data_IF_775135795016
#
_entry.id   IF_775135795016
#
_cell.length_a   1.000
_cell.length_b   1.000
_cell.length_c   1.000
_cell.angle_alpha   90.00
_cell.angle_beta   90.00
_cell.angle_gamma   90.00
#
_symmetry.space_group_name_H-M   'P 1'
#
loop_
_entity.id
_entity.type
_entity.pdbx_description
1 polymer ?
#
# COMPACT_ATOMS: atom_id res chain seq x y z
N UNK A 1 55.48 20.07 55.90
CA UNK A 1 54.92 19.79 54.90
C UNK A 1 53.68 20.80 54.26
N UNK A 2 53.96 21.86 54.40
CA UNK A 2 53.80 23.85 53.83
C UNK A 2 54.39 23.91 52.55
N UNK A 3 56.03 23.20 52.60
CA UNK A 3 56.72 23.44 51.58
C UNK A 3 56.51 22.62 50.95
N UNK A 4 55.72 21.33 50.32
CA UNK A 4 55.37 21.04 49.35
C UNK A 4 54.28 21.23 48.36
N UNK A 5 53.55 21.55 49.28
CA UNK A 5 52.54 22.71 48.96
C UNK A 5 52.87 23.96 47.94
N UNK A 6 53.35 24.68 48.50
CA UNK A 6 54.35 25.92 48.31
C UNK A 6 54.95 25.24 46.97
N UNK A 7 55.08 24.44 46.91
CA UNK A 7 56.56 23.90 45.69
C UNK A 7 55.66 23.28 44.25
N UNK A 8 54.62 22.54 44.96
CA UNK A 8 53.46 22.48 44.27
C UNK A 8 52.56 23.19 43.40
N UNK A 9 52.19 24.04 44.08
CA UNK A 9 51.29 25.43 43.86
C UNK A 9 52.28 26.29 42.78
N UNK A 10 53.63 26.81 42.92
CA UNK A 10 54.44 27.50 41.85
C UNK A 10 54.60 26.75 40.76
N UNK A 11 54.83 25.29 40.90
CA UNK A 11 54.56 24.33 39.41
C UNK A 11 53.10 24.92 38.97
N UNK A 12 51.81 24.34 39.38
CA UNK A 12 50.46 24.41 38.69
C UNK A 12 50.46 25.92 37.91
N UNK A 13 51.27 27.21 38.43
CA UNK A 13 50.96 28.03 38.20
C UNK A 13 51.86 28.39 36.89
N UNK A 14 53.05 27.67 36.82
CA UNK A 14 54.11 27.55 35.40
C UNK A 14 53.12 27.49 34.50
N UNK A 15 53.67 28.15 33.30
CA UNK A 15 52.50 28.35 31.77
C UNK A 15 53.34 27.61 30.87
N UNK A 16 52.41 27.04 30.31
CA UNK A 16 52.91 25.81 28.87
C UNK A 16 51.93 26.53 27.81
N UNK A 17 52.22 26.87 26.78
CA UNK A 17 51.67 27.58 26.01
C UNK A 17 50.59 28.46 25.99
N UNK A 18 51.05 29.52 26.93
CA UNK A 18 49.86 30.46 27.61
C UNK A 18 48.70 29.96 28.14
N UNK A 19 48.82 28.52 28.78
CA UNK A 19 47.96 27.63 29.33
C UNK A 19 48.34 27.29 30.60
N UNK A 20 47.79 27.48 31.88
CA UNK A 20 48.09 27.00 33.32
C UNK A 20 48.32 25.42 33.11
N UNK A 21 49.40 25.22 34.13
CA UNK A 21 49.66 23.63 34.00
C UNK A 21 48.69 22.68 35.10
N UNK A 22 47.78 23.55 35.90
CA UNK A 22 46.51 23.18 36.52
C UNK A 22 45.71 22.50 35.70
N UNK A 23 45.28 24.09 34.25
CA UNK A 23 44.46 23.20 33.80
C UNK A 23 45.01 22.23 32.59
N UNK A 24 45.47 21.93 32.17
CA UNK A 24 46.20 20.86 31.26
C UNK A 24 45.82 19.44 32.78
N UNK A 25 46.35 19.34 33.97
CA UNK A 25 45.87 18.66 35.38
C UNK A 25 44.31 18.37 35.32
N UNK A 26 43.63 19.81 34.98
CA UNK A 26 42.32 19.33 34.97
C UNK A 26 41.39 18.69 33.79
N UNK A 27 42.18 18.64 32.58
CA UNK A 27 41.42 18.54 31.74
C UNK A 27 42.05 16.77 31.69
N UNK A 28 43.46 16.56 31.67
CA UNK A 28 43.78 15.43 31.84
C UNK A 28 43.07 14.62 32.70
N UNK A 29 42.18 14.83 33.79
CA UNK A 29 41.50 14.21 34.87
C UNK A 29 40.24 14.16 34.24
N UNK A 30 39.32 15.12 33.60
CA UNK A 30 38.26 14.72 32.69
C UNK A 30 38.31 13.70 31.76
N UNK A 31 39.75 13.96 30.81
CA UNK A 31 39.61 12.66 30.17
C UNK A 31 39.83 11.41 30.78
N UNK A 32 40.73 11.14 32.31
CA UNK A 32 40.69 9.59 32.57
C UNK A 32 38.90 9.44 33.15
N UNK A 33 39.06 10.71 33.92
CA UNK A 33 37.16 10.25 34.41
C UNK A 33 36.04 9.52 32.97
N UNK A 34 36.21 10.60 32.12
CA UNK A 34 35.40 10.04 30.93
C UNK A 34 35.85 8.88 30.25
N UNK A 35 36.86 8.05 30.36
CA UNK A 35 37.26 6.83 30.19
C UNK A 35 37.11 5.46 31.09
N UNK A 36 36.78 6.65 32.23
CA UNK A 36 36.15 5.25 33.38
C UNK A 36 35.03 4.95 33.19
N UNK A 37 34.20 6.70 32.88
CA UNK A 37 32.75 6.52 32.53
C UNK A 37 32.77 5.70 31.54
N UNK A 38 33.27 5.86 30.40
CA UNK A 38 32.86 4.92 28.96
C UNK A 38 32.97 3.20 29.84
N UNK A 39 33.85 3.00 30.70
CA UNK A 39 33.89 1.57 31.17
C UNK A 39 32.76 1.36 31.65
N UNK A 40 32.39 2.06 32.65
CA UNK A 40 31.18 1.98 34.04
C UNK A 40 30.16 1.59 33.03
N UNK A 41 29.99 2.41 32.34
CA UNK A 41 28.77 2.82 30.92
C UNK A 41 28.59 1.18 30.63
N UNK A 42 29.93 1.02 30.02
CA UNK A 42 29.49 -0.53 29.11
C UNK A 42 29.37 -1.75 30.03
N UNK A 43 29.96 -1.44 31.14
CA UNK A 43 29.66 -2.51 32.04
C UNK A 43 28.10 -2.62 32.62
N UNK A 44 27.51 -1.35 33.22
CA UNK A 44 26.44 -1.50 33.41
C UNK A 44 25.44 -1.31 32.16
N UNK A 45 25.65 -1.49 30.82
CA UNK A 45 24.92 -1.62 29.91
C UNK A 45 24.85 -2.95 29.12
N UNK A 46 25.67 -3.80 29.50
CA UNK A 46 25.83 -5.24 29.81
C UNK A 46 24.95 -5.78 30.82
N UNK A 47 25.62 -5.50 32.25
CA UNK A 47 25.09 -6.34 33.33
C UNK A 47 23.47 -5.75 33.99
N UNK A 48 22.98 -4.66 33.28
CA UNK A 48 21.58 -4.43 34.08
C UNK A 48 20.46 -3.78 32.62
N UNK A 49 21.38 -3.04 31.66
CA UNK A 49 20.42 -2.93 30.37
C UNK A 49 20.18 -3.93 29.17
N UNK A 50 20.90 -4.98 29.43
CA UNK A 50 21.21 -6.05 28.44
C UNK A 50 19.98 -7.26 28.65
N UNK A 51 20.09 -7.69 30.49
CA UNK A 51 19.09 -8.85 31.05
C UNK A 51 18.30 -8.29 30.89
N UNK A 52 17.49 -6.74 31.22
CA UNK A 52 16.29 -6.29 31.19
C UNK A 52 15.91 -6.00 29.89
N UNK A 53 16.48 -6.17 28.70
CA UNK A 53 15.73 -6.38 27.11
C UNK A 53 15.51 -8.05 26.57
N UNK A 54 16.63 -8.60 27.11
CA UNK A 54 16.06 -10.10 26.93
C UNK A 54 14.89 -10.97 28.21
N UNK A 55 14.29 -10.09 29.09
CA UNK A 55 13.28 -10.19 29.23
C UNK A 55 12.06 -9.82 28.68
N UNK A 56 12.04 -8.80 28.04
CA UNK A 56 11.51 -8.64 26.94
C UNK A 56 10.61 -9.06 25.79
N UNK A 57 9.61 -10.01 24.69
CA UNK A 57 9.54 -11.07 24.27
C UNK A 57 9.89 -10.64 22.79
N UNK A 58 10.64 -9.21 23.01
CA UNK A 58 10.85 -8.53 21.04
C UNK A 58 12.36 -8.63 20.96
N UNK A 59 12.35 -9.54 19.82
CA UNK A 59 13.72 -9.82 18.93
C UNK A 59 14.64 -8.48 18.44
N UNK A 60 13.71 -6.92 18.30
CA UNK A 60 14.04 -5.93 18.33
C UNK A 60 14.59 -5.64 19.42
N UNK A 61 14.16 -5.51 20.38
CA UNK A 61 14.94 -5.04 21.74
C UNK A 61 16.91 -5.28 21.81
N UNK A 62 16.70 -6.51 21.90
CA UNK A 62 18.10 -6.71 21.58
C UNK A 62 19.80 -6.49 20.44
N UNK A 63 18.62 -6.03 19.51
CA UNK A 63 19.27 -5.46 18.28
C UNK A 63 19.89 -4.35 18.32
N UNK A 64 18.50 -3.24 18.84
CA UNK A 64 19.01 -2.08 18.86
C UNK A 64 19.67 -1.68 20.15
N UNK A 65 19.76 -2.40 21.38
CA UNK A 65 20.92 -1.85 22.63
C UNK A 65 21.94 -2.49 21.93
N UNK A 66 22.22 -3.22 20.84
CA UNK A 66 23.38 -4.05 20.30
C UNK A 66 24.29 -2.59 19.46
N UNK A 67 23.26 -2.39 18.71
CA UNK A 67 23.46 -1.20 17.70
C UNK A 67 24.17 0.34 18.02
N UNK A 68 23.10 -0.01 19.23
CA UNK A 68 23.22 2.07 20.13
C UNK A 68 24.58 1.66 21.02
N UNK A 69 24.78 0.64 21.97
CA UNK A 69 25.95 0.67 22.51
C UNK A 69 27.17 1.49 22.42
N UNK A 70 28.04 1.04 21.36
CA UNK A 70 28.94 1.65 20.77
C UNK A 70 29.23 2.74 20.33
N UNK A 71 28.17 3.34 19.66
CA UNK A 71 27.87 4.73 19.56
C UNK A 71 27.91 5.40 20.99
N UNK A 72 27.32 4.71 22.08
CA UNK A 72 27.14 5.62 23.29
C UNK A 72 28.30 5.49 23.76
N UNK A 73 28.53 4.30 24.01
CA UNK A 73 30.41 4.12 24.62
C UNK A 73 31.48 5.69 24.14
N UNK A 74 31.18 5.46 22.74
CA UNK A 74 31.94 7.15 22.16
C UNK A 74 31.60 8.24 22.26
N UNK A 75 30.02 8.31 22.43
CA UNK A 75 30.10 9.67 22.77
C UNK A 75 29.59 10.57 24.25
N UNK A 76 30.04 9.11 25.09
CA UNK A 76 30.99 9.70 26.59
C UNK A 76 32.11 10.26 26.31
N UNK A 77 33.05 9.37 25.25
CA UNK A 77 34.60 10.60 25.35
C UNK A 77 34.15 11.48 24.86
N UNK A 78 33.22 11.70 23.50
CA UNK A 78 33.11 13.01 23.41
C UNK A 78 32.76 14.16 24.22
N UNK A 79 31.83 13.58 25.16
CA UNK A 79 31.53 14.52 26.16
C UNK A 79 32.64 14.98 26.72
N UNK A 80 33.37 13.99 27.27
CA UNK A 80 34.32 14.01 28.18
C UNK A 80 35.55 15.34 27.91
N UNK A 81 35.93 14.87 26.44
CA UNK A 81 36.59 15.94 25.06
C UNK A 81 35.98 17.16 25.22
N UNK A 82 34.77 17.07 25.06
CA UNK A 82 34.33 18.46 25.07
C UNK A 82 34.28 19.56 26.13
N UNK A 83 34.62 18.63 27.79
CA UNK A 83 34.45 19.35 28.82
C UNK A 83 36.24 19.56 29.23
N UNK A 84 36.73 18.76 28.35
CA UNK A 84 38.17 18.76 28.64
C UNK A 84 39.01 20.25 28.40
N UNK A 85 38.30 20.42 26.90
CA UNK A 85 38.47 21.19 26.10
C UNK A 85 38.34 23.02 26.28
N UNK A 86 37.05 22.99 26.62
CA UNK A 86 36.15 23.94 27.97
C UNK A 86 37.50 24.30 28.94
N UNK A 87 37.99 23.68 29.47
CA UNK A 87 39.02 23.27 30.91
C UNK A 87 40.03 24.32 29.97
N UNK A 88 40.69 23.55 28.82
CA UNK A 88 41.67 23.97 28.70
C UNK A 88 41.69 25.28 28.67
N UNK A 89 40.88 26.21 27.87
CA UNK A 89 40.32 27.37 27.15
C UNK A 89 41.36 27.88 25.99
N UNK A 90 41.77 26.86 24.97
CA UNK A 90 42.74 27.50 24.39
C UNK A 90 43.23 28.39 23.59
N UNK A 91 44.25 29.34 23.65
CA UNK A 91 44.63 30.47 23.19
C UNK A 91 44.30 30.79 21.80
N UNK A 92 43.57 31.88 21.23
CA UNK A 92 42.88 32.15 19.84
C UNK A 92 44.33 32.43 19.24
N UNK A 93 45.53 33.20 19.77
CA UNK A 93 46.43 33.59 18.90
C UNK A 93 47.48 33.00 19.00
N UNK A 94 48.78 32.44 18.07
CA UNK A 94 48.37 32.95 16.68
C UNK A 94 47.56 32.38 15.43
N UNK A 95 47.46 30.99 15.90
CA UNK A 95 46.54 30.16 15.44
C UNK A 95 45.35 30.11 16.18
N UNK A 96 44.02 30.14 15.43
CA UNK A 96 43.08 29.60 15.91
C UNK A 96 42.64 28.32 15.95
N UNK A 97 43.67 27.57 17.30
CA UNK A 97 43.46 26.27 17.58
C UNK A 97 41.89 25.96 18.27
N UNK A 98 41.30 26.62 18.86
CA UNK A 98 39.96 26.75 19.35
C UNK A 98 38.75 26.07 18.15
N UNK A 99 38.99 27.10 17.05
CA UNK A 99 38.09 26.89 15.84
C UNK A 99 38.60 25.53 15.33
N UNK A 100 39.80 25.16 15.56
CA UNK A 100 40.01 23.52 14.62
C UNK A 100 39.88 22.65 15.45
N UNK A 101 40.05 22.94 16.67
CA UNK A 101 39.82 21.54 18.18
C UNK A 101 37.96 21.57 17.67
N UNK A 102 37.07 22.50 18.10
CA UNK A 102 35.41 22.41 17.55
C UNK A 102 35.34 21.90 16.61
N UNK A 103 35.90 22.17 15.53
CA UNK A 103 35.71 22.02 13.72
C UNK A 103 36.11 20.08 13.77
N UNK A 104 37.08 19.66 14.90
CA UNK A 104 37.36 18.17 14.76
C UNK A 104 36.41 17.53 16.21
N UNK A 105 35.76 18.07 17.00
CA UNK A 105 34.53 17.84 18.15
C UNK A 105 33.18 17.71 17.44
N UNK A 106 33.12 18.78 16.16
CA UNK A 106 31.82 18.44 15.38
C UNK A 106 31.86 17.26 14.29
N UNK A 107 33.35 17.45 14.19
CA UNK A 107 33.17 16.01 13.01
C UNK A 107 33.02 14.74 13.77
N UNK A 108 33.66 14.43 14.96
CA UNK A 108 33.74 13.36 15.99
C UNK A 108 31.80 13.36 16.32
N UNK A 109 31.23 13.98 16.44
CA UNK A 109 29.86 13.86 17.30
C UNK A 109 29.01 13.65 15.32
N UNK A 110 29.50 14.24 14.04
CA UNK A 110 28.53 13.47 13.22
C UNK A 110 29.02 12.13 12.77
N UNK A 111 30.28 11.68 12.91
CA UNK A 111 30.72 10.22 12.36
C UNK A 111 29.89 9.66 13.80
N UNK A 112 30.11 9.68 15.15
CA UNK A 112 29.26 8.91 15.72
C UNK A 112 27.74 8.97 15.60
N UNK A 113 27.14 9.95 15.09
CA UNK A 113 25.50 9.83 14.82
C UNK A 113 25.77 9.02 13.72
N UNK A 114 26.12 9.52 12.50
CA UNK A 114 26.35 8.74 10.96
C UNK A 114 26.31 6.79 11.50
N UNK A 115 27.31 6.42 12.15
CA UNK A 115 27.92 5.41 12.65
C UNK A 115 26.54 4.70 13.45
N UNK A 116 25.67 5.26 14.21
CA UNK A 116 24.75 5.07 14.66
C UNK A 116 23.58 4.55 13.71
N UNK A 117 23.47 5.78 13.31
CA UNK A 117 22.40 5.34 12.07
C UNK A 117 22.68 4.08 11.21
N UNK A 118 23.94 4.08 10.68
CA UNK A 118 24.54 2.65 10.19
C UNK A 118 24.38 1.76 10.55
N UNK A 119 24.50 1.35 12.11
CA UNK A 119 24.39 0.34 12.65
C UNK A 119 22.54 -0.03 13.03
N UNK A 120 21.95 1.43 12.88
CA UNK A 120 20.22 1.15 13.32
C UNK A 120 19.81 0.59 11.68
N UNK A 121 20.75 0.19 10.70
CA UNK A 121 19.70 -0.35 9.57
C UNK A 121 19.77 -1.95 9.26
N UNK A 122 20.52 -2.59 10.56
CA UNK A 122 20.20 -3.97 10.73
C UNK A 122 19.10 -4.57 11.78
N UNK A 123 18.36 -3.13 12.44
CA UNK A 123 17.26 -3.62 12.58
C UNK A 123 15.61 -3.30 11.89
N UNK A 124 16.49 -2.92 10.60
CA UNK A 124 15.57 -2.70 9.63
C UNK A 124 15.29 -4.09 9.04
N UNK A 125 16.63 -4.31 8.83
CA UNK A 125 16.95 -5.85 8.09
C UNK A 125 16.18 -7.21 8.87
N UNK A 126 16.22 -6.47 10.13
CA UNK A 126 16.25 -7.55 11.35
C UNK A 126 14.06 -8.26 10.73
N UNK A 127 13.40 -6.65 10.87
CA UNK A 127 12.47 -5.90 10.47
C UNK A 127 11.65 -6.69 9.49
N UNK A 128 12.04 -6.55 7.96
CA UNK A 128 11.56 -6.44 7.11
C UNK A 128 11.74 -8.29 6.82
N UNK A 129 13.03 -8.92 7.40
CA UNK A 129 13.52 -10.41 6.55
C UNK A 129 12.42 -11.18 7.78
N UNK A 130 11.95 -10.73 9.01
CA UNK A 130 10.58 -11.16 9.47
C UNK A 130 9.24 -11.16 8.94
N UNK A 131 9.14 -10.19 7.89
CA UNK A 131 8.01 -9.44 7.10
C UNK A 131 8.09 -10.45 5.84
N UNK A 132 9.50 -10.68 4.80
CA UNK A 132 9.04 -11.89 3.91
C UNK A 132 8.90 -12.82 3.80
N UNK A 133 10.05 -13.10 5.20
CA UNK A 133 9.79 -14.84 5.31
C UNK A 133 8.76 -15.27 5.55
N UNK A 134 7.28 -14.85 5.59
CA UNK A 134 5.95 -15.39 5.45
C UNK A 134 5.61 -15.11 4.48
N UNK A 135 6.36 -14.86 3.20
CA UNK A 135 5.47 -15.05 1.91
C UNK A 135 6.21 -15.84 1.26
N UNK A 136 5.94 -16.38 0.37
CA UNK A 136 6.35 -17.30 -0.26
C UNK A 136 6.77 -17.06 -1.89
N UNK A 137 7.76 -15.66 -2.01
CA UNK A 137 8.50 -14.64 -2.53
C UNK A 137 9.61 -14.68 -3.08
N UNK A 138 10.14 -14.92 -3.70
CA UNK A 138 11.70 -14.77 -4.36
C UNK A 138 12.13 -13.44 -4.52
N UNK A 139 11.64 -12.26 -3.98
CA UNK A 139 11.43 -10.97 -3.32
C UNK A 139 12.84 -10.58 -2.21
N UNK A 140 12.58 -11.74 -1.42
CA UNK A 140 14.15 -11.77 -0.43
C UNK A 140 15.28 -11.51 -0.63
N UNK A 141 15.84 -12.14 -1.15
CA UNK A 141 17.15 -12.69 -2.22
C UNK A 141 17.93 -10.94 -2.70
N UNK A 142 16.97 -10.54 -3.34
CA UNK A 142 17.65 -8.85 -3.93
C UNK A 142 16.67 -7.63 -3.33
N UNK A 143 15.60 -7.68 -2.89
CA UNK A 143 15.04 -6.06 -1.84
C UNK A 143 16.03 -5.99 -0.60
N UNK A 144 15.92 -6.99 -0.13
CA UNK A 144 16.74 -6.39 1.13
C UNK A 144 17.98 -6.09 1.21
N UNK A 145 19.15 -6.94 0.48
CA UNK A 145 20.78 -6.09 0.33
C UNK A 145 20.33 -4.88 -0.66
N UNK A 146 19.25 -4.62 -1.62
CA UNK A 146 19.55 -3.27 -2.17
C UNK A 146 18.52 -2.38 -1.66
N UNK A 147 17.67 -2.52 -0.37
CA UNK A 147 17.27 -1.65 0.12
C UNK A 147 18.01 -1.08 1.96
N UNK A 148 18.83 -1.69 2.18
CA UNK A 148 20.17 -1.74 2.79
C UNK A 148 21.41 -1.33 2.48
N UNK A 149 21.70 -1.61 1.27
CA UNK A 149 23.26 -0.84 0.65
C UNK A 149 22.22 0.44 0.36
N UNK A 150 21.48 0.58 -0.33
CA UNK A 150 20.75 2.17 -0.36
C UNK A 150 20.52 3.09 0.53
N UNK A 151 19.90 3.03 1.95
CA UNK A 151 19.85 3.18 2.87
C UNK A 151 21.28 3.80 3.99
N UNK A 152 22.20 2.50 3.60
CA UNK A 152 23.64 3.03 4.21
C UNK A 152 24.29 3.83 3.56
N UNK A 153 24.56 4.05 2.57
CA UNK A 153 24.70 4.55 1.41
C UNK A 153 24.51 6.03 1.43
N UNK A 154 23.35 6.39 1.48
CA UNK A 154 22.68 7.38 2.01
C UNK A 154 22.38 8.52 3.04
N UNK A 155 23.05 7.50 3.95
CA UNK A 155 23.61 7.75 5.60
C UNK A 155 25.03 8.37 5.22
N UNK A 156 25.68 7.33 4.59
CA UNK A 156 27.02 7.99 4.96
C UNK A 156 27.40 9.48 3.76
N UNK A 157 26.58 9.32 2.70
CA UNK A 157 26.31 10.82 1.77
C UNK A 157 25.74 11.85 2.19
N UNK A 158 24.95 11.63 3.37
CA UNK A 158 24.92 12.59 4.73
C UNK A 158 26.05 12.99 5.48
N UNK A 159 26.51 11.69 5.84
CA UNK A 159 27.35 12.53 7.36
C UNK A 159 29.18 12.99 6.44
N UNK A 160 29.17 12.90 4.93
CA UNK A 160 29.80 13.43 4.54
C UNK A 160 29.75 15.13 4.40
N UNK A 161 28.43 15.56 3.31
CA UNK A 161 27.86 16.80 3.63
C UNK A 161 28.02 17.23 5.00
N UNK A 162 27.57 16.89 5.67
CA UNK A 162 27.49 17.57 7.51
C UNK A 162 28.83 17.52 7.76
N UNK A 163 29.62 17.01 7.52
CA UNK A 163 31.48 17.16 7.89
C UNK A 163 31.75 18.13 6.71
N UNK A 164 31.65 18.50 5.85
CA UNK A 164 31.77 19.47 4.86
C UNK A 164 31.27 20.80 5.51
N UNK A 165 30.01 20.67 6.03
CA UNK A 165 29.71 21.86 6.62
C UNK A 165 29.95 22.14 8.01
N UNK A 166 30.85 21.10 9.07
CA UNK A 166 31.48 21.78 9.81
C UNK A 166 32.98 22.16 9.81
N UNK A 167 33.68 21.66 8.45
CA UNK A 167 35.07 22.57 8.03
C UNK A 167 34.33 24.06 7.73
N UNK A 168 33.32 24.36 8.01
CA UNK A 168 32.74 25.93 7.41
C UNK A 168 32.51 26.27 6.21
N UNK A 169 32.45 25.28 5.12
CA UNK A 169 31.94 25.44 3.98
C UNK A 169 30.25 25.61 3.87
N UNK A 170 30.05 26.53 2.81
CA UNK A 170 28.56 26.35 2.49
C UNK A 170 28.07 25.38 1.82
N UNK A 171 27.36 24.50 2.41
CA UNK A 171 26.39 23.38 1.34
C UNK A 171 24.93 23.62 0.81
N UNK A 172 24.73 25.06 0.92
CA UNK A 172 23.90 25.12 0.59
C UNK A 172 23.52 25.19 -1.16
N UNK A 173 25.25 25.11 -1.86
CA UNK A 173 24.88 24.76 -3.02
C UNK A 173 24.29 23.41 -3.53
N UNK A 174 25.02 22.88 -2.64
CA UNK A 174 24.77 21.03 -2.52
C UNK A 174 23.66 20.78 -2.38
N UNK A 175 22.64 21.33 -0.75
CA UNK A 175 21.45 21.08 -0.57
C UNK A 175 20.94 21.70 -1.83
N UNK A 176 20.49 22.50 -2.54
CA UNK A 176 19.79 23.00 -3.49
C UNK A 176 19.77 21.80 -4.73
N UNK A 177 21.14 21.87 -4.98
CA UNK A 177 21.06 20.53 -5.80
C UNK A 177 20.72 18.83 -5.35
N UNK A 178 20.31 18.71 -4.33
CA UNK A 178 19.93 17.96 -3.93
C UNK A 178 18.40 17.71 -3.60
N UNK A 179 18.01 19.12 -3.59
CA UNK A 179 16.56 19.53 -3.44
C UNK A 179 15.81 18.99 -5.13
N UNK A 180 16.51 19.33 -5.96
CA UNK A 180 16.20 19.26 -7.25
C UNK A 180 16.37 17.91 -7.48
N UNK A 181 17.48 17.22 -7.26
CA UNK A 181 17.74 15.55 -7.80
C UNK A 181 16.86 14.85 -7.20
N UNK A 182 16.42 15.66 -5.81
CA UNK A 182 15.33 14.38 -5.04
C UNK A 182 14.19 14.42 -5.56
N UNK A 183 13.51 15.75 -5.79
CA UNK A 183 12.36 15.76 -7.35
C UNK A 183 12.17 14.81 -8.25
N UNK A 184 13.27 14.81 -8.85
CA UNK A 184 13.46 14.45 -9.84
C UNK A 184 13.30 12.16 -9.13
N UNK A 185 14.08 11.79 -8.29
CA UNK A 185 13.55 10.46 -7.88
C UNK A 185 12.45 10.43 -7.86
N UNK A 186 11.51 11.59 -6.77
CA UNK A 186 10.34 11.56 -6.07
C UNK A 186 9.63 11.26 -7.52
N UNK A 187 9.40 12.16 -8.50
CA UNK A 187 9.09 11.80 -9.41
C UNK A 187 8.98 10.76 -10.25
N UNK A 188 10.13 10.23 -10.27
CA UNK A 188 10.69 8.88 -10.81
C UNK A 188 9.88 7.41 -10.11
N UNK A 189 9.96 7.43 -8.66
CA UNK A 189 9.28 6.88 -7.75
C UNK A 189 8.10 6.97 -8.08
N UNK A 190 6.99 7.86 -8.29
CA UNK A 190 5.29 8.08 -8.20
C UNK A 190 4.51 7.02 -8.28
N UNK A 191 5.09 6.55 -9.33
CA UNK A 191 4.21 5.32 -9.68
C UNK A 191 4.41 4.03 -8.31
N UNK A 192 5.26 3.84 -8.38
CA UNK A 192 5.71 2.50 -6.93
C UNK A 192 5.27 2.74 -5.94
N UNK A 193 5.23 4.05 -4.98
CA UNK A 193 4.70 4.59 -3.92
C UNK A 193 3.21 4.12 -4.15
N UNK A 194 2.89 4.96 -5.68
CA UNK A 194 1.53 5.35 -5.84
C UNK A 194 0.83 3.36 -5.51
N UNK A 195 1.36 2.60 -6.06
CA UNK A 195 1.25 1.28 -6.47
C UNK A 195 0.94 0.55 -4.94
N UNK A 196 1.80 1.11 -3.67
CA UNK A 196 2.21 0.18 -2.42
C UNK A 196 0.54 1.10 -1.66
N UNK A 197 0.19 2.26 -2.09
CA UNK A 197 -0.58 3.17 -1.69
C UNK A 197 -1.99 1.97 -2.30
N UNK A 198 -1.96 1.88 -3.04
CA UNK A 198 -3.23 1.24 -3.65
C UNK A 198 -3.22 -0.31 -2.81
N UNK A 199 -2.44 -0.84 -2.63
CA UNK A 199 -1.96 -1.98 -1.81
C UNK A 199 -2.59 -2.10 -0.57
N UNK A 200 -2.63 -0.64 -0.10
CA UNK A 200 -2.71 -0.71 1.32
C UNK A 200 -4.27 -0.38 1.91
N UNK A 201 -4.22 0.36 0.38
CA UNK A 201 -6.40 0.63 0.81
C UNK A 201 -7.01 -0.69 0.40
N UNK A 202 -6.33 -1.25 -0.19
CA UNK A 202 -7.36 -2.47 -0.61
C UNK A 202 -7.08 -3.54 0.29
N UNK A 203 -6.28 -3.75 1.18
CA UNK A 203 -6.15 -4.69 2.74
C UNK A 203 -7.21 -3.58 3.95
N UNK A 204 -7.15 -2.12 3.79
CA UNK A 204 -7.79 -1.41 4.93
C UNK A 204 -9.28 -1.87 4.16
N UNK A 205 -9.75 -0.92 3.69
CA UNK A 205 -11.02 -1.28 3.08
C UNK A 205 -11.63 -2.11 2.77
N UNK A 206 -10.75 -3.03 2.52
CA UNK A 206 -11.42 -4.76 1.99
C UNK A 206 -12.51 -4.55 1.24
N UNK A 207 -12.76 -3.54 -0.35
CA UNK A 207 -13.36 -3.82 -1.14
C UNK A 207 -13.97 -5.11 -1.65
N UNK A 208 -12.82 -6.02 -1.39
CA UNK A 208 -13.06 -7.62 -1.85
C UNK A 208 -11.85 -8.67 -1.14
N UNK A 209 -11.84 -9.66 -1.39
CA UNK A 209 -10.76 -10.24 -0.88
C UNK A 209 -10.80 -11.60 -1.93
N UNK A 210 -9.52 -12.59 -1.51
CA UNK A 210 -9.19 -13.00 -2.31
C UNK A 210 -10.20 -14.53 -2.39
N UNK A 211 -9.87 -15.14 -3.20
CA UNK A 211 -11.33 -15.82 -3.81
C UNK A 211 -12.76 -14.96 -4.39
N UNK A 212 -12.94 -13.98 -4.07
CA UNK A 212 -13.70 -13.12 -4.32
C UNK A 212 -13.96 -12.69 -6.39
N UNK A 213 -15.58 -12.96 -6.78
CA UNK A 213 -15.45 -12.66 -8.13
C UNK A 213 -15.59 -11.12 -8.13
N UNK A 214 -14.91 -10.25 -8.48
CA UNK A 214 -15.05 -9.40 -8.98
C UNK A 214 -15.10 -8.80 -10.58
N UNK A 215 -15.94 -7.63 -10.72
CA UNK A 215 -15.94 -6.92 -12.06
C UNK A 215 -15.56 -5.16 -11.71
N UNK A 216 -14.36 -4.95 -12.72
CA UNK A 216 -13.85 -3.65 -12.71
C UNK A 216 -13.54 -3.09 -13.80
N UNK A 217 -13.83 -2.23 -14.15
CA UNK A 217 -13.66 -1.39 -15.74
C UNK A 217 -14.03 -2.67 -16.61
N UNK A 218 -13.18 -3.32 -17.75
CA UNK A 218 -13.51 -3.79 -18.71
C UNK A 218 -12.76 -5.71 -17.82
N UNK A 219 -12.23 -5.09 -16.63
CA UNK A 219 -11.77 -6.94 -16.02
C UNK A 219 -12.81 -7.60 -15.01
N UNK A 220 -13.07 -8.95 -15.48
CA UNK A 220 -13.78 -9.68 -14.75
C UNK A 220 -13.41 -11.24 -14.75
N UNK A 221 -13.49 -11.59 -13.34
CA UNK A 221 -12.86 -12.70 -12.84
C UNK A 221 -12.86 -13.03 -10.94
N UNK A 222 -11.96 -13.83 -10.83
CA UNK A 222 -11.62 -14.05 -9.51
C UNK A 222 -10.11 -13.71 -8.86
N UNK A 223 -10.56 -13.40 -7.87
CA UNK A 223 -8.95 -12.55 -7.36
C UNK A 223 -7.99 -13.79 -6.69
N UNK A 224 -7.35 -13.80 -7.36
CA UNK A 224 -6.10 -14.94 -6.89
C UNK A 224 -5.10 -14.67 -6.23
N UNK A 225 -4.45 -13.79 -6.00
CA UNK A 225 -3.37 -12.90 -5.39
C UNK A 225 -3.77 -11.34 -5.43
N UNK A 226 -3.25 -10.58 -4.20
CA UNK A 226 -3.26 -9.28 -3.98
C UNK A 226 -1.75 -9.07 -3.34
N UNK A 227 -1.44 -8.83 -4.57
CA UNK A 227 0.79 -8.45 -4.56
C UNK A 227 0.44 -7.22 -4.12
N UNK A 228 2.41 -6.98 -3.66
CA UNK A 228 2.56 -5.92 -2.81
C UNK A 228 2.44 -4.59 -3.93
N UNK A 229 2.36 -4.64 -5.21
CA UNK A 229 2.47 -4.00 -6.09
C UNK A 229 1.10 -4.05 -7.40
N UNK A 230 0.50 -5.38 -7.31
CA UNK A 230 -0.31 -6.12 -8.45
C UNK A 230 -1.37 -6.60 -7.77
N UNK A 231 -2.92 -7.05 -7.84
CA UNK A 231 -3.51 -8.16 -7.97
C UNK A 231 -3.90 -8.78 -9.00
N UNK A 232 -4.04 -9.68 -9.24
CA UNK A 232 -3.66 -11.17 -9.99
C UNK A 232 -5.72 -11.44 -10.06
N UNK A 233 -6.16 -11.45 -11.13
CA UNK A 233 -7.84 -11.95 -11.53
C UNK A 233 -7.41 -12.81 -12.72
N UNK A 234 -8.08 -14.38 -11.89
CA UNK A 234 -8.70 -14.51 -12.91
C UNK A 234 -9.64 -14.85 -13.40
N UNK A 235 -9.42 -14.97 -14.97
CA UNK A 235 -10.35 -14.44 -15.87
C UNK A 235 -11.24 -16.19 -16.00
N UNK A 236 -13.05 -15.99 -16.03
CA UNK A 236 -13.50 -16.89 -16.78
C UNK A 236 -12.88 -17.95 -17.85
N UNK A 237 -12.35 -17.04 -18.75
CA UNK A 237 -11.51 -18.40 -19.80
C UNK A 237 -10.12 -18.87 -19.62
N UNK A 238 -9.97 -18.84 -17.86
CA UNK A 238 -8.70 -19.05 -16.89
C UNK A 238 -7.60 -18.73 -17.27
N UNK A 239 -8.08 -17.48 -17.99
CA UNK A 239 -6.17 -16.68 -18.18
C UNK A 239 -5.86 -15.56 -16.97
N UNK A 240 -4.84 -15.33 -16.54
CA UNK A 240 -4.03 -14.38 -15.78
C UNK A 240 -4.13 -12.84 -16.13
N UNK A 241 -5.47 -11.85 -15.46
CA UNK A 241 -4.40 -10.88 -15.40
C UNK A 241 -4.20 -10.44 -14.21
N UNK A 242 -2.87 -9.15 -14.92
CA UNK A 242 -2.39 -8.87 -13.02
C UNK A 242 -2.19 -7.19 -13.77
N UNK A 243 -2.80 -6.76 -12.69
CA UNK A 243 -3.28 -5.29 -12.40
C UNK A 243 -2.65 -4.20 -11.77
N UNK A 244 -2.03 -3.19 -11.62
CA UNK A 244 -1.34 -2.95 -10.75
C UNK A 244 -1.93 -1.82 -9.51
N UNK A 245 -2.14 -2.24 -8.18
CA UNK A 245 -3.07 -2.11 -7.36
C UNK A 245 -3.08 -0.43 -7.33
N UNK A 246 -2.62 0.93 -8.09
CA UNK A 246 -2.89 1.84 -7.96
C UNK A 246 -3.92 2.27 -8.88
N UNK A 247 -4.48 1.26 -9.95
CA UNK A 247 -5.41 1.15 -11.24
C UNK A 247 -6.84 0.80 -10.35
N UNK A 248 -6.73 -0.42 -9.53
CA UNK A 248 -7.91 -0.83 -8.85
C UNK A 248 -8.17 -0.25 -7.70
N UNK A 249 -7.31 0.19 -6.94
CA UNK A 249 -8.32 1.22 -5.96
C UNK A 249 -8.64 2.26 -6.43
N UNK A 250 -8.32 2.96 -7.55
CA UNK A 250 -9.21 4.10 -8.14
C UNK A 250 -9.93 4.01 -9.13
N UNK A 251 -10.63 2.52 -9.56
CA UNK A 251 -12.22 2.15 -10.12
C UNK A 251 -12.60 1.87 -9.56
N UNK A 252 -14.18 1.61 -10.00
CA UNK A 252 -15.09 1.39 -8.96
C UNK A 252 -14.99 -0.27 -9.02
N UNK A 253 -15.79 -0.87 -8.31
CA UNK A 253 -15.65 -2.49 -7.78
C UNK A 253 -16.70 -2.85 -7.69
N UNK A 254 -17.32 -3.83 -8.47
CA UNK A 254 -18.06 -4.48 -8.15
C UNK A 254 -17.94 -6.08 -7.84
N UNK A 255 -18.58 -6.07 -6.44
CA UNK A 255 -17.95 -7.24 -5.72
C UNK A 255 -19.38 -8.41 -6.19
N UNK A 256 -19.29 -9.14 -6.85
CA UNK A 256 -20.22 -9.78 -7.19
C UNK A 256 -20.59 -11.32 -5.98
N UNK A 257 -19.42 -11.88 -5.70
CA UNK A 257 -19.58 -12.78 -4.63
C UNK A 257 -19.91 -11.94 -3.38
N UNK A 258 -20.46 -10.66 -3.22
CA UNK A 258 -21.15 -9.78 -1.69
C UNK A 258 -22.89 -9.85 -1.96
N UNK A 259 -22.92 -10.39 -3.21
CA UNK A 259 -24.13 -10.48 -3.33
C UNK A 259 -25.15 -11.34 -2.95
N UNK A 260 -26.59 -10.55 -1.91
CA UNK A 260 -27.28 -11.67 -1.25
C UNK A 260 -28.79 -12.74 -1.78
N UNK A 261 -28.42 -12.10 -3.13
CA UNK A 261 -29.63 -12.60 -4.06
C UNK A 261 -29.23 -12.23 -5.11
N UNK A 262 -29.63 -13.51 -6.30
CA UNK A 262 -29.34 -13.15 -7.90
C UNK A 262 -30.66 -12.33 -8.44
N UNK A 263 -30.85 -11.60 -9.31
CA UNK A 263 -32.12 -11.11 -9.98
C UNK A 263 -31.88 -11.66 -10.66
N UNK A 264 -33.85 -12.35 -11.53
CA UNK A 264 -33.94 -13.08 -13.00
C UNK A 264 -34.91 -11.87 -13.07
N UNK A 265 -34.24 -10.94 -14.63
CA UNK A 265 -34.71 -10.21 -15.27
C UNK A 265 -35.53 -10.72 -16.60
N UNK A 266 -36.31 -10.86 -16.89
CA UNK A 266 -36.92 -11.51 -18.32
C UNK A 266 -38.42 -10.28 -18.45
N UNK A 267 -38.07 -10.49 -20.22
CA UNK A 267 -39.10 -9.56 -20.63
C UNK A 267 -40.09 -10.98 -21.96
N UNK A 268 -41.03 -11.21 -21.52
CA UNK A 268 -42.02 -12.15 -22.15
C UNK A 268 -42.65 -11.42 -23.34
N UNK A 269 -42.65 -11.13 -24.12
CA UNK A 269 -43.51 -10.66 -25.09
C UNK A 269 -44.92 -11.91 -25.86
N UNK A 270 -45.67 -11.97 -25.88
CA UNK A 270 -47.31 -12.30 -26.23
C UNK A 270 -47.65 -11.32 -27.59
N UNK A 271 -48.38 -12.45 -28.49
CA UNK A 271 -48.67 -11.65 -29.78
C UNK A 271 -49.78 -10.80 -29.47
N UNK A 272 -49.82 -9.66 -30.44
CA UNK A 272 -51.17 -9.04 -30.34
C UNK A 272 -52.62 -9.28 -30.56
N UNK A 273 -52.56 -10.50 -30.71
CA UNK A 273 -54.33 -11.31 -30.56
C UNK A 273 -54.29 -11.24 -29.06
N UNK A 274 -53.62 -11.30 -28.05
CA UNK A 274 -53.97 -11.32 -26.78
C UNK A 274 -54.62 -10.48 -26.39
N UNK A 275 -56.19 -10.88 -25.88
CA UNK A 275 -57.12 -9.87 -25.34
C UNK A 275 -56.68 -9.45 -23.79
N UNK A 276 -57.37 -8.15 -23.54
CA UNK A 276 -57.18 -7.62 -21.77
C UNK A 276 -57.22 -8.34 -21.09
N UNK A 277 -58.32 -9.39 -21.47
CA UNK A 277 -58.27 -10.69 -20.38
C UNK A 277 -57.30 -11.54 -20.11
N UNK A 278 -57.12 -11.70 -21.27
CA UNK A 278 -56.01 -13.51 -21.07
C UNK A 278 -54.81 -12.34 -20.40
N UNK A 279 -54.40 -11.17 -21.00
CA UNK A 279 -53.15 -10.90 -20.42
C UNK A 279 -53.11 -10.49 -18.31
N UNK A 280 -54.44 -10.07 -18.33
CA UNK A 280 -54.87 -9.94 -16.82
C UNK A 280 -54.40 -11.79 -15.85
N UNK A 281 -54.89 -12.72 -16.73
CA UNK A 281 -54.91 -14.08 -16.36
C UNK A 281 -53.89 -14.18 -16.34
N UNK A 282 -53.24 -14.16 -16.88
CA UNK A 282 -51.41 -14.38 -17.41
C UNK A 282 -50.77 -13.56 -16.12
N UNK A 283 -51.03 -12.60 -16.28
CA UNK A 283 -49.86 -11.56 -14.77
C UNK A 283 -50.02 -12.31 -13.64
N UNK A 284 -51.79 -11.98 -13.39
CA UNK A 284 -51.28 -13.12 -11.99
C UNK A 284 -50.97 -14.52 -12.16
N UNK A 285 -51.34 -15.41 -13.07
CA UNK A 285 -50.66 -16.98 -12.85
C UNK A 285 -49.25 -16.49 -12.82
N UNK A 286 -48.72 -15.78 -13.39
CA UNK A 286 -47.20 -15.91 -13.30
C UNK A 286 -46.55 -15.30 -12.04
N UNK A 287 -47.77 -14.55 -11.22
CA UNK A 287 -47.55 -13.79 -10.08
C UNK A 287 -47.41 -15.16 -9.23
N UNK A 288 -48.34 -15.82 -8.99
CA UNK A 288 -48.82 -16.79 -8.11
C UNK A 288 -47.94 -17.97 -8.66
N UNK A 289 -46.97 -18.16 -9.40
CA UNK A 289 -45.77 -19.19 -9.56
C UNK A 289 -44.84 -18.80 -8.83
N UNK A 290 -44.70 -17.17 -8.87
CA UNK A 290 -43.42 -16.18 -8.43
C UNK A 290 -43.25 -16.87 -6.71
N UNK A 291 -45.14 -16.52 -6.26
CA UNK A 291 -45.53 -16.68 -4.77
C UNK A 291 -44.81 -17.96 -4.34
N UNK A 292 -44.84 -19.02 -5.24
CA UNK A 292 -45.13 -20.19 -4.83
C UNK A 292 -43.88 -21.09 -4.86
N UNK A 293 -42.62 -20.60 -6.00
CA UNK A 293 -41.94 -20.90 -6.27
C UNK A 293 -40.70 -20.94 -5.52
N UNK A 294 -40.22 -22.20 -4.77
CA UNK A 294 -39.27 -23.01 -4.33
C UNK A 294 -37.89 -21.93 -4.23
N UNK A 295 -37.58 -22.11 -5.23
CA UNK A 295 -36.24 -21.24 -5.58
C UNK A 295 -36.42 -19.55 -5.74
N UNK A 296 -37.34 -19.00 -5.97
CA UNK A 296 -37.63 -17.74 -5.56
C UNK A 296 -37.83 -17.18 -4.17
N UNK A 297 -37.32 -15.81 -4.23
CA UNK A 297 -37.03 -15.10 -3.27
C UNK A 297 -38.85 -14.47 -2.78
N UNK A 298 -39.17 -14.53 -2.01
CA UNK A 298 -40.65 -13.86 -1.87
C UNK A 298 -40.68 -12.83 -1.77
N UNK A 299 -39.77 -12.21 -0.91
CA UNK A 299 -39.62 -10.56 -0.20
C UNK A 299 -40.68 -9.57 -1.51
N UNK A 300 -39.81 -9.78 -2.52
CA UNK A 300 -40.04 -8.68 -3.52
C UNK A 300 -39.95 -9.11 -5.39
N UNK A 301 -41.27 -9.17 -5.94
CA UNK A 301 -40.70 -9.29 -7.58
C UNK A 301 -42.08 -8.79 -7.96
N UNK A 302 -41.47 -7.80 -9.35
CA UNK A 302 -42.61 -7.21 -10.44
C UNK A 302 -42.94 -8.42 -10.93
N UNK A 303 -44.27 -8.35 -11.67
CA UNK A 303 -44.79 -8.58 -12.97
C UNK A 303 -45.84 -7.91 -13.27
N UNK A 304 -45.93 -7.34 -14.49
CA UNK A 304 -46.40 -6.68 -15.22
C UNK A 304 -46.44 -5.94 -16.90
N UNK A 305 -47.43 -6.42 -17.55
CA UNK A 305 -47.84 -6.00 -18.49
C UNK A 305 -46.88 -4.67 -18.82
N UNK A 306 -45.90 -3.83 -19.52
CA UNK A 306 -45.04 -3.21 -19.65
C UNK A 306 -45.24 -2.07 -20.68
N UNK A 307 -45.26 -2.70 -22.33
CA UNK A 307 -45.17 -2.48 -23.00
C UNK A 307 -45.49 -2.53 -24.75
N UNK A 308 -46.37 -2.00 -25.59
CA UNK A 308 -47.01 -2.57 -26.88
C UNK A 308 -45.63 -2.13 -27.74
N UNK A 309 -45.06 -2.95 -28.08
CA UNK A 309 -43.54 -3.62 -28.38
C UNK A 309 -43.46 -3.41 -30.21
N UNK A 310 -42.84 -3.24 -31.56
CA UNK A 310 -42.95 -3.49 -32.65
C UNK A 310 -43.47 -4.75 -32.64
N UNK A 311 -43.41 -6.05 -32.36
CA UNK A 311 -43.73 -6.97 -33.11
C UNK A 311 -44.58 -8.17 -31.33
N UNK A 312 -44.75 -7.08 -30.61
CA UNK A 312 -44.76 -8.25 -29.05
C UNK A 312 -45.53 -7.03 -28.16
N UNK A 313 -46.52 -7.53 -27.04
CA UNK A 313 -47.10 -7.49 -26.09
C UNK A 313 -46.69 -8.09 -24.65
N UNK A 314 -45.49 -7.10 -24.09
CA UNK A 314 -44.33 -7.48 -23.11
C UNK A 314 -44.91 -7.16 -21.95
N UNK A 315 -44.65 -8.15 -21.40
CA UNK A 315 -44.66 -8.66 -19.72
C UNK A 315 -43.53 -8.72 -19.50
N UNK A 316 -43.27 -7.80 -18.45
CA UNK A 316 -41.73 -7.74 -17.49
C UNK A 316 -41.88 -8.87 -15.99
N UNK A 317 -41.07 -9.73 -16.34
CA UNK A 317 -40.67 -10.51 -14.88
C UNK A 317 -39.43 -10.23 -13.98
N UNK A 318 -40.02 -9.63 -12.88
CA UNK A 318 -38.69 -9.08 -12.24
C UNK A 318 -38.49 -10.07 -10.94
N UNK A 319 -37.68 -10.81 -10.61
CA UNK A 319 -37.76 -11.69 -8.95
C UNK A 319 -36.08 -11.66 -8.54
N UNK A 320 -36.09 -12.12 -7.96
CA UNK A 320 -34.68 -12.67 -7.07
C UNK A 320 -34.82 -13.82 -6.79
N UNK A 321 -33.73 -15.07 -7.26
CA UNK A 321 -33.15 -15.67 -6.39
C UNK A 321 -32.40 -16.01 -4.92
N UNK A 322 -33.13 -16.88 -4.11
CA UNK A 322 -32.88 -17.73 -3.36
C UNK A 322 -31.08 -17.54 -2.56
N UNK A 323 -30.73 -18.33 -4.04
CA UNK A 323 -29.44 -18.61 -4.25
C UNK A 323 -28.37 -17.97 -5.01
N UNK A 324 -26.79 -18.20 -4.92
CA UNK A 324 -26.45 -16.64 -5.43
C UNK A 324 -25.05 -17.89 -6.09
N UNK A 325 -25.23 -19.33 -6.36
CA UNK A 325 -24.42 -19.99 -7.14
C UNK A 325 -24.82 -19.86 -8.17
N UNK A 326 -24.03 -20.01 -9.08
CA UNK A 326 -24.21 -19.54 -10.67
C UNK A 326 -25.41 -20.86 -11.83
N UNK A 327 -24.76 -22.41 -11.04
CA UNK A 327 -25.48 -22.96 -11.69
C UNK A 327 -27.10 -23.46 -10.99
N UNK A 328 -27.05 -23.46 -9.71
CA UNK A 328 -28.67 -23.11 -9.24
C UNK A 328 -29.44 -22.11 -9.71
N UNK A 329 -28.72 -21.17 -9.30
CA UNK A 329 -29.44 -19.57 -10.37
C UNK A 329 -29.89 -19.92 -11.73
N UNK A 330 -28.84 -20.65 -12.80
CA UNK A 330 -29.67 -21.10 -14.15
C UNK A 330 -30.79 -22.06 -13.74
N UNK A 331 -30.69 -22.99 -13.06
CA UNK A 331 -31.23 -23.98 -12.88
C UNK A 331 -32.75 -23.50 -12.68
N UNK A 332 -32.82 -22.46 -11.85
CA UNK A 332 -34.22 -22.17 -11.18
C UNK A 332 -34.55 -20.56 -12.27
N UNK A 333 -33.89 -20.09 -12.98
CA UNK A 333 -33.60 -19.29 -13.90
C UNK A 333 -34.69 -20.23 -15.62
N UNK A 334 -34.28 -21.15 -15.72
CA UNK A 334 -34.69 -22.25 -16.39
C UNK A 334 -36.23 -22.91 -16.16
N UNK A 335 -36.18 -23.13 -14.97
CA UNK A 335 -37.67 -23.74 -14.14
C UNK A 335 -38.80 -22.81 -14.58
N UNK A 336 -38.26 -21.35 -14.13
CA UNK A 336 -39.18 -20.18 -14.42
C UNK A 336 -39.81 -19.85 -15.45
N UNK A 337 -38.51 -20.12 -16.60
CA UNK A 337 -39.18 -19.64 -17.79
C UNK A 337 -39.84 -20.80 -18.46
N UNK A 338 -39.48 -22.27 -18.36
CA UNK A 338 -40.37 -23.02 -18.38
C UNK A 338 -42.03 -23.37 -18.30
N UNK A 339 -42.07 -22.79 -16.81
CA UNK A 339 -43.28 -22.61 -16.01
C UNK A 339 -44.34 -21.32 -16.63
N UNK A 340 -43.41 -20.53 -17.05
CA UNK A 340 -43.93 -19.18 -17.62
C UNK A 340 -44.82 -19.74 -19.31
N UNK A 341 -44.38 -20.57 -19.65
CA UNK A 341 -44.52 -21.11 -21.25
C UNK A 341 -45.81 -21.63 -20.93
N UNK A 342 -45.84 -22.57 -20.01
CA UNK A 342 -46.99 -23.80 -19.59
C UNK A 342 -48.28 -22.67 -19.01
N UNK A 343 -47.61 -21.68 -18.69
CA UNK A 343 -48.81 -20.78 -18.20
C UNK A 343 -49.37 -19.96 -19.51
N UNK A 344 -48.43 -19.33 -20.51
CA UNK A 344 -49.43 -19.01 -21.91
C UNK A 344 -49.66 -19.91 -22.11
N UNK A 345 -49.81 -21.08 -22.39
CA UNK A 345 -50.37 -22.47 -23.47
C UNK A 345 -51.79 -22.37 -22.33
N UNK A 346 -51.46 -22.61 -21.37
CA UNK A 346 -53.22 -22.87 -20.44
C UNK A 346 -54.05 -21.95 -20.93
N UNK A 347 -53.53 -20.53 -21.35
CA UNK A 347 -54.68 -19.02 -21.50
C UNK A 347 -54.54 -18.94 -22.94
N UNK A 348 -54.27 -20.03 -23.85
CA UNK A 348 -54.45 -19.93 -25.11
C UNK A 348 -53.18 -18.29 -25.59
N UNK A 349 -52.55 -17.87 -25.02
CA UNK A 349 -51.88 -17.32 -25.46
C UNK A 349 -50.43 -17.84 -26.04
N UNK A 350 -50.12 -17.15 -27.33
CA UNK A 350 -49.23 -17.25 -28.40
C UNK A 350 -47.53 -16.57 -27.65
N UNK A 351 -46.19 -17.09 -27.45
CA UNK A 351 -45.23 -16.31 -27.63
C UNK A 351 -44.92 -15.53 -28.81
N UNK A 352 -44.61 -13.54 -28.67
CA UNK A 352 -44.51 -13.25 -30.11
C UNK A 352 -43.18 -13.70 -30.83
N UNK A 353 -43.10 -13.67 -31.41
CA UNK A 353 -41.50 -13.55 -32.51
C UNK A 353 -41.51 -12.36 -33.22
N UNK A 354 -40.56 -12.11 -33.95
CA UNK A 354 -40.00 -10.96 -34.69
C UNK A 354 -40.90 -11.30 -35.82
N UNK A 355 -41.95 -10.35 -36.36
CA UNK A 355 -43.00 -10.52 -37.51
C UNK A 355 -42.95 -9.48 -38.29
N UNK A 356 -42.96 -9.52 -39.90
CA UNK A 356 -42.98 -8.33 -40.65
C UNK A 356 -44.01 -8.47 -41.47
N UNK A 357 -45.42 -7.59 -41.47
CA UNK A 357 -46.09 -7.23 -42.67
C UNK A 357 -45.59 -6.92 -43.77
N UNK A 358 -45.66 -7.52 -45.05
CA UNK A 358 -45.25 -7.41 -46.14
C UNK A 358 -46.76 -7.00 -47.19
N UNK A 359 -46.05 -5.45 -47.77
CA UNK A 359 -47.78 -5.15 -48.27
C UNK A 359 -47.07 -5.71 -50.18
N UNK A 360 -47.89 -6.44 -50.24
CA UNK A 360 -47.42 -6.61 -51.82
C UNK A 360 -48.17 -5.95 -53.09
N UNK A 361 -47.76 -4.95 -53.50
CA UNK A 361 -48.48 -4.46 -54.67
C UNK A 361 -48.74 -5.22 -55.67
N UNK A 362 -49.74 -5.69 -56.00
CA UNK A 362 -49.51 -6.29 -57.54
C UNK A 362 -49.46 -5.39 -58.46
N UNK A 363 -48.50 -5.04 -59.16
CA UNK A 363 -48.80 -4.07 -60.60
C UNK A 363 -49.17 -5.01 -61.56
N UNK A 364 -50.25 -4.70 -62.20
CA UNK A 364 -50.79 -5.96 -63.37
C UNK A 364 -50.40 -5.20 -64.72
N UNK A 365 -50.06 -6.27 -65.26
CA UNK A 365 -49.24 -6.09 -66.74
C UNK A 365 -49.89 -5.00 -67.60
N UNK A 366 -50.86 -4.53 -67.46
CA UNK A 366 -51.17 -3.30 -68.27
C UNK A 366 -50.83 -2.23 -68.11
N UNK A 367 -49.81 -1.74 -67.55
CA UNK A 367 -48.43 -0.84 -67.79
C UNK A 367 -47.16 -0.92 -68.77
N UNK A 368 -47.18 -2.36 -69.79
CA UNK A 368 -46.48 -2.44 -70.25
C UNK A 368 -46.21 -1.04 -71.20
N UNK A 369 -45.36 -0.21 -70.95
CA UNK A 369 -44.95 0.92 -71.80
C UNK A 369 -44.57 0.74 -73.45
N UNK A 370 -45.47 1.49 -74.18
CA UNK A 370 -45.22 1.62 -75.33
C UNK A 370 -43.92 1.67 -75.80
N UNK A 371 -43.46 -0.17 -76.49
CA UNK A 371 -42.39 0.44 -77.11
C UNK A 371 -42.37 1.42 -78.26
N UNK A 372 -41.29 2.76 -77.99
CA UNK A 372 -41.09 3.47 -78.99
C UNK A 372 -40.41 2.96 -80.11
N UNK A 373 -40.93 2.55 -80.90
CA UNK A 373 -40.33 2.20 -82.77
C UNK A 373 -39.81 3.72 -82.89
N UNK A 374 -38.60 3.28 -83.37
CA UNK A 374 -37.70 4.64 -83.75
C UNK A 374 -38.15 5.30 -85.51
#
# INVERSE_FOLDING_TARGET
MSAFFATLETILQETFLGISLSRFAGAFLVLIAALIMKKVFAHLFVKVIFPLATRTKSRYDDLFLQSIRKPAEFLLVIIGMFIALQILQLPTEPANLRRGAYGLFKGLVTFDIAWALFNLVSLLEASLAGWVSKTESTLDDHLLPFIRKSVRTFIVFLALIMTIQNLGYSISGLLASLGIGGLAVALAAKDTLSNIFGSMMIILDRPFHIGDWIKTGDMEGTVEEIGFRSTKIRTFAKTLITVPNNIIANLSVDNISRMPKRRIKLTVGVTYETSPEQMRRAVEAIRNLLRTHSAIDQDFFLVNFTEFNASSLDILVYCFTKTTMWGEYLDAREDVCLQIMDILEAHGMEIAFPSRSIYLRNIDEEEALPLVEH
#
